data_IF_242337781708
#
_entry.id   IF_242337781708
#
_cell.length_a   1.000
_cell.length_b   1.000
_cell.length_c   1.000
_cell.angle_alpha   90.00
_cell.angle_beta   90.00
_cell.angle_gamma   90.00
#
_symmetry.space_group_name_H-M   'P 1'
#
loop_
_entity.id
_entity.type
_entity.pdbx_description
1 polymer ?
#
# COMPACT_ATOMS: atom_id res chain seq x y z
N UNK A 1 -7.26 -14.71 -12.31
CA UNK A 1 -6.91 -13.09 -12.24
C UNK A 1 -5.73 -13.36 -10.85
N UNK A 2 -4.82 -12.67 -10.53
CA UNK A 2 -3.80 -12.75 -9.30
C UNK A 2 -5.01 -12.50 -8.30
N UNK A 3 -5.12 -13.31 -7.17
CA UNK A 3 -5.82 -12.77 -6.04
C UNK A 3 -6.84 -12.88 -6.03
N UNK A 4 -7.87 -13.13 -6.98
CA UNK A 4 -9.25 -13.66 -6.89
C UNK A 4 -9.52 -14.82 -5.98
N UNK A 5 -8.99 -15.77 -5.51
CA UNK A 5 -9.02 -16.68 -4.86
C UNK A 5 -8.58 -16.20 -3.08
N UNK A 6 -8.24 -14.70 -3.29
CA UNK A 6 -7.63 -14.74 -1.62
C UNK A 6 -8.66 -14.13 -0.72
N UNK A 7 -8.66 -15.03 0.50
CA UNK A 7 -10.46 -14.95 1.79
C UNK A 7 -9.09 -13.95 2.72
N UNK A 8 -7.83 -13.64 2.43
CA UNK A 8 -7.17 -12.87 3.91
C UNK A 8 -6.47 -12.07 3.27
N UNK A 9 -6.34 -10.48 3.08
CA UNK A 9 -4.98 -10.40 2.67
C UNK A 9 -4.66 -9.44 3.42
N UNK A 10 -3.61 -9.17 3.48
CA UNK A 10 -2.69 -7.42 4.46
C UNK A 10 -2.20 -7.10 3.54
N UNK A 11 -2.69 -5.69 3.74
CA UNK A 11 -2.25 -4.75 3.07
C UNK A 11 -1.03 -4.06 4.42
N UNK A 12 0.50 -3.24 3.61
CA UNK A 12 1.22 -3.40 3.94
C UNK A 12 1.55 -1.60 3.29
N UNK A 13 1.32 -0.87 4.31
CA UNK A 13 1.99 0.76 3.49
C UNK A 13 2.76 1.27 4.37
N UNK A 14 2.98 2.59 4.18
CA UNK A 14 4.33 3.24 4.65
C UNK A 14 3.27 4.47 5.63
N UNK A 15 2.52 5.21 5.09
CA UNK A 15 1.54 6.25 5.52
C UNK A 15 0.33 5.98 5.74
N UNK A 16 -0.38 7.26 6.72
CA UNK A 16 -1.85 7.04 6.70
C UNK A 16 -2.36 7.57 5.04
N UNK A 17 -2.98 7.23 4.77
CA UNK A 17 -3.68 7.85 3.18
C UNK A 17 -3.23 6.71 2.03
N UNK A 18 -2.07 5.99 2.44
CA UNK A 18 -1.83 4.92 1.17
C UNK A 18 -2.96 4.03 0.94
N UNK A 19 -3.58 3.38 1.50
CA UNK A 19 -4.62 2.68 1.67
C UNK A 19 -5.75 3.05 0.96
N UNK A 20 -5.81 4.66 1.14
CA UNK A 20 -6.98 5.30 -0.10
C UNK A 20 -6.53 5.41 -1.44
N UNK A 21 -5.39 6.18 -1.64
CA UNK A 21 -4.97 7.31 -2.45
C UNK A 21 -4.66 6.29 -3.25
N UNK A 22 -3.87 5.53 -3.20
CA UNK A 22 -3.15 4.16 -4.40
C UNK A 22 -3.96 2.81 -4.46
N UNK A 23 -3.70 2.41 -2.77
CA UNK A 23 -4.32 0.87 -2.88
C UNK A 23 -6.04 0.76 -2.73
N UNK A 24 -6.74 1.91 -2.47
CA UNK A 24 -8.45 1.91 -2.29
C UNK A 24 -8.82 0.65 -3.11
N UNK A 25 -8.79 1.28 -4.56
CA UNK A 25 -9.52 0.57 -5.57
C UNK A 25 -9.16 -0.86 -5.66
N UNK A 26 -8.19 -1.29 -5.00
CA UNK A 26 -7.54 -2.79 -5.22
C UNK A 26 -8.34 -3.72 -3.33
N UNK A 27 -8.30 -2.36 -2.36
CA UNK A 27 -8.81 -3.14 -1.32
C UNK A 27 -10.23 -3.41 -1.35
N UNK A 28 -11.47 -2.20 -1.82
CA UNK A 28 -12.72 -2.32 -2.31
C UNK A 28 -12.88 -3.64 -3.57
N UNK A 29 -11.79 -3.86 -3.92
CA UNK A 29 -12.29 -4.86 -4.86
C UNK A 29 -11.92 -6.31 -3.73
N UNK A 30 -11.01 -6.39 -2.99
CA UNK A 30 -10.90 -7.52 -2.16
C UNK A 30 -12.59 -7.47 -1.35
N UNK A 31 -12.67 -7.13 -0.58
CA UNK A 31 -13.53 -6.61 0.38
C UNK A 31 -14.50 -6.82 -0.62
N UNK A 32 -15.40 -6.71 -2.07
CA UNK A 32 -16.05 -6.76 -2.82
C UNK A 32 -16.49 -8.34 -3.17
N UNK A 33 -15.21 -8.86 -2.91
CA UNK A 33 -14.88 -10.35 -3.45
C UNK A 33 -14.97 -11.38 -2.10
N UNK A 34 -15.13 -10.68 -0.89
CA UNK A 34 -15.40 -11.51 0.12
C UNK A 34 -14.04 -11.49 0.92
N UNK A 35 -13.17 -11.17 0.82
CA UNK A 35 -11.55 -11.36 1.54
C UNK A 35 -11.89 -10.38 2.67
N UNK A 36 -11.21 -11.28 3.73
CA UNK A 36 -11.19 -10.35 5.27
C UNK A 36 -10.04 -9.52 4.79
N UNK A 37 -9.76 -8.14 4.74
CA UNK A 37 -8.36 -7.00 4.73
C UNK A 37 -7.99 -6.67 6.24
N UNK A 38 -7.07 -7.07 6.16
CA UNK A 38 -6.06 -5.89 7.12
C UNK A 38 -5.41 -4.66 6.41
N UNK A 39 -5.14 -3.82 6.93
CA UNK A 39 -3.73 -2.84 6.84
C UNK A 39 -3.01 -3.19 8.21
N UNK A 40 -1.65 -2.86 7.69
CA UNK A 40 -0.24 -2.28 8.38
C UNK A 40 -0.02 -1.44 7.91
N UNK A 41 -0.05 -0.08 8.57
CA UNK A 41 0.52 1.31 8.54
C UNK A 41 1.76 1.05 9.31
N UNK A 42 3.01 1.71 8.83
CA UNK A 42 3.99 1.93 9.58
C UNK A 42 4.12 2.72 9.82
N UNK A 43 3.97 3.97 9.67
CA UNK A 43 4.21 5.54 10.22
C UNK A 43 2.64 6.21 10.67
N UNK A 44 2.85 7.31 11.28
CA UNK A 44 1.52 8.28 11.49
C UNK A 44 1.70 9.13 10.54
N UNK A 45 2.88 9.41 9.58
CA UNK A 45 2.36 10.49 8.51
C UNK A 45 2.89 11.84 9.15
N UNK A 46 3.54 11.96 10.16
CA UNK A 46 3.49 13.47 10.92
C UNK A 46 5.27 14.06 10.21
N UNK A 47 5.81 13.68 9.33
CA UNK A 47 6.30 14.65 8.28
C UNK A 47 5.69 15.06 7.05
N UNK A 48 4.19 14.94 7.01
CA UNK A 48 3.40 15.42 5.96
C UNK A 48 3.79 17.17 6.07
N UNK A 49 3.76 17.53 4.83
CA UNK A 49 3.24 19.07 4.65
C UNK A 49 2.20 19.67 4.38
N UNK A 50 1.35 18.56 4.17
CA UNK A 50 0.02 18.69 3.38
C UNK A 50 -1.07 18.46 4.24
N UNK A 51 -1.35 19.90 4.70
CA UNK A 51 -2.43 19.63 5.77
C UNK A 51 -1.27 20.50 7.46
N UNK A 52 -0.82 21.03 7.54
CA UNK A 52 -0.28 21.06 8.84
C UNK A 52 -1.02 22.29 9.61
N UNK A 53 -2.20 22.42 9.63
CA UNK A 53 -2.50 23.61 10.53
C UNK A 53 -2.15 23.34 11.67
N UNK A 54 -2.60 24.19 12.60
CA UNK A 54 -2.26 24.40 14.07
C UNK A 54 -3.20 22.85 14.80
N UNK A 55 -2.60 22.03 15.08
CA UNK A 55 -3.08 20.87 15.45
C UNK A 55 -1.92 19.18 15.61
N UNK A 56 -2.54 18.38 16.35
CA UNK A 56 -1.84 17.15 16.55
C UNK A 56 -1.68 16.60 15.13
N UNK A 57 -0.55 16.44 14.01
CA UNK A 57 -1.27 15.96 12.85
C UNK A 57 -1.33 14.62 12.56
N UNK A 58 -0.37 13.91 13.82
CA UNK A 58 -0.29 12.45 14.09
C UNK A 58 -1.99 11.89 14.48
N UNK A 59 -2.06 12.77 15.66
CA UNK A 59 -3.97 11.98 15.55
C UNK A 59 -4.72 11.94 14.62
N UNK A 60 -4.77 13.61 14.09
CA UNK A 60 -5.63 13.64 12.47
C UNK A 60 -5.06 12.87 11.73
N UNK A 61 -4.48 12.55 11.16
CA UNK A 61 -3.96 11.01 10.64
C UNK A 61 -4.30 9.61 11.02
N UNK A 62 -4.03 9.36 11.98
CA UNK A 62 -4.87 8.46 12.65
C UNK A 62 -6.00 8.20 12.58
N UNK A 63 -6.60 9.35 13.04
CA UNK A 63 -8.24 9.36 12.75
C UNK A 63 -8.69 9.09 10.64
N UNK A 64 -8.15 9.60 10.23
CA UNK A 64 -8.18 9.71 8.94
C UNK A 64 -8.04 8.11 8.36
N UNK A 65 -6.97 7.91 8.60
CA UNK A 65 -6.73 5.90 8.58
C UNK A 65 -8.12 5.16 8.92
N UNK A 66 -8.03 5.27 10.24
CA UNK A 66 -9.43 4.28 10.81
C UNK A 66 -10.60 5.04 9.57
N UNK A 67 -10.96 6.42 9.69
CA UNK A 67 -12.21 6.27 8.44
C UNK A 67 -12.14 5.81 7.30
N UNK A 68 -11.01 6.05 6.21
CA UNK A 68 -10.60 5.16 5.26
C UNK A 68 -11.02 3.63 5.31
N UNK A 69 -10.50 3.45 6.29
CA UNK A 69 -10.55 1.93 6.29
C UNK A 69 -11.95 1.50 6.94
N UNK A 70 -12.62 1.62 7.50
CA UNK A 70 -14.17 1.78 7.46
C UNK A 70 -14.70 1.81 6.25
N UNK A 71 -14.53 2.95 5.51
CA UNK A 71 -15.50 2.68 4.38
C UNK A 71 -14.76 2.33 3.23
N UNK A 72 -13.69 1.53 3.35
CA UNK A 72 -13.26 -0.06 2.09
C UNK A 72 -14.02 -0.68 3.03
N UNK A 73 -13.77 -1.16 3.74
CA UNK A 73 -14.49 -2.08 4.47
C UNK A 73 -13.43 -3.18 5.16
N UNK A 74 -12.26 -2.21 5.39
CA UNK A 74 -11.09 -3.34 5.96
C UNK A 74 -11.29 -3.79 7.38
N UNK A 75 -11.35 -4.91 7.22
CA UNK A 75 -11.59 -6.01 8.68
C UNK A 75 -11.20 -5.55 10.44
N UNK A 76 -9.47 -4.72 10.01
CA UNK A 76 -8.33 -4.05 10.97
C UNK A 76 -7.51 -3.59 10.52
N UNK A 77 -7.02 -2.64 11.06
CA UNK A 77 -6.02 -1.71 10.42
C UNK A 77 -5.43 -1.81 12.04
N UNK A 78 -3.69 -1.74 11.66
CA UNK A 78 -2.94 -1.54 12.60
C UNK A 78 -2.03 -0.25 12.43
N UNK A 79 -1.61 0.71 13.11
CA UNK A 79 -0.58 2.22 12.84
C UNK A 79 0.40 1.71 13.97
N UNK A 80 1.48 1.86 13.65
CA UNK A 80 2.72 2.02 13.84
C UNK A 80 2.85 3.28 14.39
N UNK A 81 4.33 3.33 14.68
CA UNK A 81 4.61 4.68 15.08
C UNK A 81 6.38 4.90 14.97
N UNK A 82 6.83 4.38 13.55
CA UNK A 82 8.04 4.76 13.13
C UNK A 82 8.13 5.67 12.75
N UNK A 83 9.40 6.31 12.85
CA UNK A 83 9.52 8.08 12.54
C UNK A 83 9.02 7.93 11.00
N UNK A 84 8.06 8.97 10.52
CA UNK A 84 8.05 9.16 8.77
C UNK A 84 8.55 10.12 7.99
N UNK A 85 8.87 9.50 7.14
CA UNK A 85 10.55 10.17 6.04
C UNK A 85 11.58 9.40 6.44
N UNK A 86 11.88 8.26 7.01
CA UNK A 86 13.09 7.62 7.61
C UNK A 86 12.33 5.81 7.99
N UNK A 87 12.19 5.70 7.18
CA UNK A 87 11.79 4.32 7.45
C UNK A 87 12.98 2.99 6.44
N UNK A 88 13.15 3.96 5.40
CA UNK A 88 14.75 3.36 4.94
C UNK A 88 16.16 3.62 5.79
N UNK A 89 15.85 4.44 6.69
CA UNK A 89 17.02 4.22 7.49
C UNK A 89 17.49 3.58 8.89
N UNK A 90 16.05 2.96 8.82
CA UNK A 90 15.83 1.89 10.45
C UNK A 90 16.49 0.31 9.62
N UNK A 91 16.63 -0.82 10.28
CA UNK A 91 17.56 -1.75 9.89
C UNK A 91 16.27 -2.63 9.51
N UNK A 92 16.61 -2.90 8.38
CA UNK A 92 15.61 -4.06 7.58
C UNK A 92 15.00 -4.95 8.45
N UNK A 93 15.43 -5.83 9.25
CA UNK A 93 14.72 -6.50 10.63
C UNK A 93 13.74 -6.14 11.13
N UNK A 94 13.91 -4.48 11.80
CA UNK A 94 12.63 -3.80 12.44
C UNK A 94 11.04 -3.99 11.92
N UNK A 95 11.53 -3.53 10.74
CA UNK A 95 10.21 -3.33 10.03
C UNK A 95 9.69 -4.79 9.58
N UNK A 96 10.97 -5.88 9.39
CA UNK A 96 10.40 -6.95 9.13
C UNK A 96 9.56 -7.76 10.27
N UNK A 97 9.95 -7.49 11.55
CA UNK A 97 9.69 -7.91 12.66
C UNK A 97 7.90 -7.61 13.24
N UNK A 98 7.52 -6.17 12.43
CA UNK A 98 6.78 -5.70 12.79
C UNK A 98 5.23 -6.46 11.56
N UNK A 99 5.77 -6.45 10.42
CA UNK A 99 5.31 -7.58 9.17
C UNK A 99 5.33 -9.13 10.06
N UNK A 100 6.14 -9.28 10.47
CA UNK A 100 5.48 -10.56 10.88
C UNK A 100 4.79 -10.73 11.81
N UNK A 101 5.09 -9.61 12.45
CA UNK A 101 3.67 -9.70 13.88
C UNK A 101 2.54 -9.86 13.24
N UNK A 102 2.03 -8.68 12.20
CA UNK A 102 1.16 -8.71 11.88
C UNK A 102 0.84 -10.13 11.02
N UNK A 103 1.64 -10.86 10.04
CA UNK A 103 1.11 -11.77 9.39
C UNK A 103 0.78 -13.05 10.17
N UNK A 104 1.62 -13.23 11.27
CA UNK A 104 0.86 -14.25 12.37
C UNK A 104 -0.09 -13.87 13.10
N UNK A 105 -0.99 -12.56 13.47
CA UNK A 105 -2.22 -11.90 13.80
C UNK A 105 -3.20 -12.71 13.00
N UNK A 106 -3.22 -12.13 11.29
CA UNK A 106 -4.04 -12.04 9.79
C UNK A 106 -3.91 -13.13 9.37
N UNK A 107 -2.89 -14.30 9.38
CA UNK A 107 -2.86 -15.04 8.36
C UNK A 107 -3.08 -14.44 6.98
N UNK A 108 -2.62 -14.29 6.66
CA UNK A 108 -2.92 -13.68 5.06
C UNK A 108 -2.63 -14.92 4.51
N UNK A 109 -3.27 -14.98 3.17
CA UNK A 109 -3.45 -15.75 1.88
C UNK A 109 -2.50 -15.21 0.65
N UNK A 110 -2.23 -13.52 1.04
CA UNK A 110 -1.51 -12.84 0.15
C UNK A 110 -1.69 -11.59 0.83
N UNK A 111 0.06 -11.09 0.43
CA UNK A 111 0.28 -9.75 0.53
C UNK A 111 -0.10 -8.47 -0.56
N UNK A 112 -0.73 -7.60 -0.15
CA UNK A 112 -0.53 -5.87 -1.25
C UNK A 112 0.14 -5.03 -0.41
N UNK A 113 0.94 -4.71 -1.76
CA UNK A 113 1.92 -3.37 -1.09
C UNK A 113 2.29 -2.54 -2.72
N UNK A 114 2.73 -1.38 -2.07
CA UNK A 114 3.43 -0.91 -3.48
C UNK A 114 4.31 -1.61 -4.11
N UNK A 115 4.62 -1.93 -5.50
CA UNK A 115 5.75 -2.08 -5.73
C UNK A 115 6.97 -1.20 -5.66
N UNK A 116 8.40 -1.81 -5.16
CA UNK A 116 9.32 -1.52 -4.62
C UNK A 116 10.59 -1.26 -5.31
N UNK A 117 10.03 -1.09 -6.90
CA UNK A 117 10.43 -0.25 -7.21
C UNK A 117 10.33 1.63 -7.11
N UNK A 118 11.39 2.38 -6.96
CA UNK A 118 10.92 3.58 -6.36
C UNK A 118 10.00 3.73 -5.47
N UNK A 119 9.31 2.55 -4.77
CA UNK A 119 7.93 2.73 -4.09
C UNK A 119 7.17 3.45 -4.48
N UNK A 120 7.28 3.16 -6.32
CA UNK A 120 6.33 3.54 -6.81
C UNK A 120 6.43 5.39 -7.16
N UNK A 121 6.03 5.82 -5.99
CA UNK A 121 6.45 7.44 -6.12
C UNK A 121 7.67 7.90 -5.64
N UNK A 122 8.60 7.48 -5.82
CA UNK A 122 9.97 7.85 -5.46
C UNK A 122 10.53 7.66 -3.89
N UNK A 123 9.45 7.52 -3.16
CA UNK A 123 9.34 7.44 -1.79
C UNK A 123 10.12 6.42 -1.24
N UNK A 124 11.27 6.76 -0.37
CA UNK A 124 12.04 5.68 0.44
C UNK A 124 10.99 4.88 1.58
N UNK A 125 10.43 5.37 1.61
CA UNK A 125 9.48 4.92 3.28
C UNK A 125 8.59 3.68 2.39
N UNK A 126 8.00 3.74 1.06
CA UNK A 126 7.01 2.84 0.43
C UNK A 126 7.98 1.77 -0.08
N UNK A 127 9.37 2.12 -0.66
CA UNK A 127 9.81 0.86 -0.61
C UNK A 127 11.07 -0.09 0.52
N UNK A 128 10.91 1.22 1.54
CA UNK A 128 11.23 0.41 2.56
C UNK A 128 9.88 -0.90 3.06
N UNK A 129 8.61 -0.53 3.84
CA UNK A 129 7.89 -1.15 3.52
C UNK A 129 7.46 -2.18 2.86
N UNK A 130 7.19 -1.98 1.68
CA UNK A 130 7.39 -3.29 0.55
C UNK A 130 8.06 -4.01 0.64
N UNK A 131 9.86 -3.54 0.58
CA UNK A 131 10.69 -4.53 0.72
C UNK A 131 10.69 -5.48 2.20
N UNK A 132 10.45 -4.85 3.07
CA UNK A 132 10.06 -5.85 4.35
C UNK A 132 8.87 -6.78 4.38
N UNK A 133 7.60 -6.43 3.70
CA UNK A 133 6.42 -7.21 3.66
C UNK A 133 7.25 -8.32 2.56
N UNK A 134 7.89 -8.19 1.53
CA UNK A 134 8.15 -9.35 0.24
C UNK A 134 9.23 -9.93 1.37
N UNK A 135 10.40 -9.78 2.11
CA UNK A 135 11.19 -10.67 3.04
C UNK A 135 10.20 -11.64 3.59
N UNK A 136 9.23 -11.24 4.85
CA UNK A 136 8.61 -11.94 5.35
C UNK A 136 7.52 -12.84 4.56
N UNK A 137 6.89 -12.27 3.44
CA UNK A 137 6.20 -13.10 2.59
C UNK A 137 7.22 -14.60 2.00
N UNK A 138 8.34 -14.26 1.63
CA UNK A 138 9.08 -15.25 0.76
C UNK A 138 8.92 -16.39 1.96
N UNK A 139 9.47 -15.89 3.44
CA UNK A 139 9.82 -16.97 4.79
C UNK A 139 8.30 -17.74 4.89
N UNK A 140 7.36 -17.32 4.55
CA UNK A 140 6.09 -17.54 5.07
C UNK A 140 4.84 -18.57 3.54
N UNK A 141 6.20 -18.19 2.26
CA UNK A 141 5.45 -19.09 1.00
C UNK A 141 3.90 -17.87 0.41
N UNK A 142 3.80 -17.21 1.46
CA UNK A 142 2.46 -16.26 1.07
C UNK A 142 2.73 -15.28 -0.47
N UNK A 143 2.12 -15.23 -1.44
CA UNK A 143 2.19 -14.27 -2.42
C UNK A 143 2.01 -13.11 -2.14
N UNK A 144 2.54 -12.09 -3.19
CA UNK A 144 2.58 -10.66 -2.77
C UNK A 144 2.07 -9.96 -4.25
N UNK A 145 1.75 -8.58 -3.96
CA UNK A 145 0.74 -7.98 -5.53
C UNK A 145 1.10 -6.79 -5.03
N UNK A 146 2.18 -5.99 -6.22
CA UNK A 146 2.80 -5.04 -5.87
C UNK A 146 2.04 -4.25 -7.16
N UNK A 147 1.47 -3.25 -6.34
CA UNK A 147 1.07 -1.74 -6.73
C UNK A 147 1.93 -1.07 -7.76
N UNK A 148 1.36 -1.00 -9.34
CA UNK A 148 2.50 -0.18 -10.15
C UNK A 148 1.61 0.50 -11.16
N UNK A 149 2.49 0.87 -11.71
CA UNK A 149 2.12 2.10 -12.70
C UNK A 149 2.85 2.03 -13.83
N UNK A 150 1.68 2.20 -15.22
CA UNK A 150 2.46 2.03 -16.77
C UNK A 150 3.50 2.80 -16.78
N UNK A 151 4.60 2.69 -17.78
CA UNK A 151 6.00 3.57 -17.72
C UNK A 151 5.20 4.50 -18.04
N UNK A 152 4.02 4.93 -19.38
CA UNK A 152 3.25 5.72 -20.04
C UNK A 152 2.76 6.93 -19.00
N UNK A 153 2.02 6.47 -17.84
CA UNK A 153 1.64 7.17 -16.94
C UNK A 153 2.40 7.57 -16.07
N UNK A 154 3.58 7.29 -15.72
CA UNK A 154 4.33 7.80 -14.66
C UNK A 154 5.12 9.05 -15.63
N UNK A 155 6.10 8.62 -16.76
CA UNK A 155 5.85 9.83 -17.76
C UNK A 155 5.34 11.08 -17.34
N UNK A 156 3.72 11.12 -18.10
CA UNK A 156 2.80 11.65 -18.02
C UNK A 156 2.72 12.57 -16.45
N UNK A 157 2.75 11.54 -15.43
CA UNK A 157 2.75 12.36 -14.06
C UNK A 157 3.43 13.14 -13.94
N UNK A 158 5.26 12.38 -13.85
CA UNK A 158 6.23 13.63 -14.59
C UNK A 158 6.57 14.46 -14.43
N UNK A 159 6.03 14.70 -16.07
CA UNK A 159 6.19 15.53 -16.46
C UNK A 159 5.06 17.00 -16.39
N UNK A 160 3.88 16.24 -15.74
CA UNK A 160 2.78 17.37 -15.22
C UNK A 160 2.65 17.89 -14.38
N UNK A 161 3.74 17.06 -13.28
CA UNK A 161 3.82 17.73 -11.84
C UNK A 161 5.01 17.61 -11.51
N UNK A 162 6.00 17.68 -11.60
CA UNK A 162 7.23 17.32 -11.57
C UNK A 162 7.82 16.14 -10.49
N UNK A 163 6.93 15.10 -10.73
CA UNK A 163 7.26 13.93 -9.65
C UNK A 163 8.12 13.24 -9.60
N UNK A 164 8.60 11.93 -9.11
CA UNK A 164 9.33 10.68 -9.77
C UNK A 164 8.79 9.95 -9.63
N UNK A 165 7.70 9.82 -10.18
CA UNK A 165 6.92 8.36 -10.23
C UNK A 165 7.63 6.97 -11.31
N UNK A 166 7.75 6.00 -10.44
CA UNK A 166 8.26 5.04 -10.98
C UNK A 166 7.39 3.95 -11.96
N UNK A 167 8.19 3.48 -13.36
CA UNK A 167 6.71 2.74 -13.47
C UNK A 167 7.23 1.60 -14.42
N UNK A 168 6.65 0.73 -15.05
CA UNK A 168 7.06 -0.53 -15.49
C UNK A 168 6.41 -0.50 -17.19
N UNK A 169 7.55 -1.61 -18.23
CA UNK A 169 6.53 -1.33 -19.11
C UNK A 169 5.05 -2.34 -19.44
N UNK A 170 4.70 -1.66 -19.95
CA UNK A 170 3.21 -2.50 -19.78
C UNK A 170 2.89 -4.23 -20.09
N UNK A 171 4.15 -4.92 -20.59
CA UNK A 171 3.51 -6.24 -21.09
C UNK A 171 4.45 -7.18 -19.51
N UNK A 172 5.22 -6.31 -18.09
CA UNK A 172 5.40 -6.76 -17.26
C UNK A 172 4.17 -6.62 -16.34
N UNK A 173 3.20 -5.68 -16.79
CA UNK A 173 2.18 -5.70 -15.77
C UNK A 173 0.90 -6.32 -15.87
N UNK A 174 0.44 -6.36 -14.95
CA UNK A 174 -1.42 -7.26 -14.92
C UNK A 174 -2.38 -6.34 -14.64
N UNK A 175 -3.17 -5.98 -15.87
CA UNK A 175 -4.24 -5.27 -15.50
C UNK A 175 -5.32 -5.71 -14.77
N UNK A 176 -5.38 -5.19 -13.23
CA UNK A 176 -6.69 -5.82 -12.52
C UNK A 176 -8.13 -4.59 -12.79
N UNK A 177 -9.29 -5.04 -13.29
CA UNK A 177 -10.55 -4.36 -13.33
C UNK A 177 -11.03 -4.00 -12.14
N UNK A 178 -11.36 -2.60 -11.91
CA UNK A 178 -11.98 -1.98 -10.65
C UNK A 178 -13.15 -1.20 -10.97
N UNK A 179 -14.16 -2.30 -10.63
CA UNK A 179 -15.87 -1.34 -11.34
C UNK A 179 -15.77 -0.09 -10.68
N UNK A 180 -15.70 0.18 -9.49
CA UNK A 180 -15.97 1.88 -8.76
C UNK A 180 -14.51 1.67 -7.68
N UNK A 181 -14.23 2.85 -7.30
CA UNK A 181 -13.31 3.34 -5.97
C UNK A 181 -14.54 3.92 -5.37
N UNK A 182 -14.88 3.62 -4.58
CA UNK A 182 -15.25 4.85 -3.08
C UNK A 182 -14.96 5.64 -2.71
N UNK A 183 -13.52 6.11 -2.94
CA UNK A 183 -12.91 7.70 -2.31
C UNK A 183 -12.88 8.11 -3.91
N UNK A 184 -13.51 9.25 -3.99
CA UNK A 184 -13.83 9.98 -4.86
C UNK A 184 -12.62 10.47 -5.92
N UNK A 185 -12.94 9.85 -7.30
CA UNK A 185 -11.98 10.28 -8.19
C UNK A 185 -13.08 8.73 -9.33
N UNK A 186 -12.94 9.93 -10.68
CA UNK A 186 -13.15 9.49 -12.09
C UNK A 186 -12.32 7.68 -11.96
N UNK A 187 -13.16 6.65 -12.19
CA UNK A 187 -12.38 5.38 -12.42
C UNK A 187 -11.47 5.13 -13.45
N UNK A 188 -10.88 5.32 -13.39
CA UNK A 188 -9.63 4.44 -14.56
C UNK A 188 -9.29 3.05 -14.49
N UNK A 189 -8.68 2.17 -14.96
CA UNK A 189 -8.43 1.16 -15.02
C UNK A 189 -7.47 1.00 -14.42
N UNK A 190 -7.12 0.34 -13.50
CA UNK A 190 -5.32 0.70 -12.70
C UNK A 190 -4.65 -0.74 -13.10
N UNK A 191 -3.23 -0.47 -13.09
CA UNK A 191 -2.70 -1.30 -13.59
C UNK A 191 -1.63 -2.09 -12.36
N UNK A 192 -0.94 -3.45 -12.44
CA UNK A 192 -0.73 -3.86 -11.21
C UNK A 192 0.28 -5.12 -11.92
N UNK A 193 1.15 -4.91 -11.02
CA UNK A 193 2.87 -5.92 -11.67
C UNK A 193 1.83 -7.43 -10.83
N UNK A 194 2.19 -8.40 -11.54
CA UNK A 194 2.08 -9.72 -11.27
C UNK A 194 3.59 -10.57 -10.48
N UNK A 195 3.36 -10.85 -9.71
CA UNK A 195 4.54 -11.52 -8.68
C UNK A 195 5.90 -10.85 -8.48
N UNK A 196 6.26 -10.71 -7.31
CA UNK A 196 7.77 -10.49 -7.23
C UNK A 196 7.90 -11.94 -6.80
N UNK A 197 8.62 -13.03 -7.21
CA UNK A 197 9.24 -13.90 -6.75
C UNK A 197 9.88 -14.26 -5.73
#
# INVERSE_FOLDING_TARGET
MPGSDWSRVLVVDAHPDDESFALGALIDRFVRLGAEVSVLCLTRGEASTLGAGAGDLAAQRAAELSDAARVLGCARTTLLAHPDGALADLEGWVLEADVEAEVRVTRPVGILVFDPLGGVTGHSDHRAASEAAIAVAARHGVPVLGWALPQQVSRVLNDSHGAAFEGHPPQDLTAITVDRCPVTSPCGRRLIRQRIP
#
